data_IF_943545778970
#
_entry.id   IF_943545778970
#
_cell.length_a   1.000
_cell.length_b   1.000
_cell.length_c   1.000
_cell.angle_alpha   90.00
_cell.angle_beta   90.00
_cell.angle_gamma   90.00
#
_symmetry.space_group_name_H-M   'P 1'
#
loop_
_entity.id
_entity.type
_entity.pdbx_description
1 polymer ?
#
# COMPACT_ATOMS: atom_id res chain seq x y z
N UNK A 1 -23.34 5.38 10.59
CA UNK A 1 -23.74 4.32 10.31
C UNK A 1 -23.25 4.42 8.77
N UNK A 2 -23.87 5.17 8.11
CA UNK A 2 -23.51 5.73 6.82
C UNK A 2 -22.25 6.44 6.82
N UNK A 3 -21.69 6.87 7.43
CA UNK A 3 -19.93 7.57 6.71
C UNK A 3 -18.88 6.23 6.86
N UNK A 4 -19.06 5.57 7.73
CA UNK A 4 -17.89 3.60 7.15
C UNK A 4 -18.80 3.20 5.69
N UNK A 5 -19.77 3.58 5.47
CA UNK A 5 -20.72 2.58 4.17
C UNK A 5 -19.61 4.09 3.17
N UNK A 6 -19.72 5.01 3.08
CA UNK A 6 -19.34 6.15 2.32
C UNK A 6 -17.63 5.94 2.37
N UNK A 7 -17.11 5.89 3.10
CA UNK A 7 -16.23 5.20 3.61
C UNK A 7 -15.45 3.93 2.67
N UNK A 8 -16.29 3.10 3.24
CA UNK A 8 -15.80 1.96 2.06
C UNK A 8 -16.00 1.74 0.81
N UNK A 9 -17.26 2.55 0.01
CA UNK A 9 -17.25 3.07 -1.06
C UNK A 9 -16.43 3.72 -1.51
N UNK A 10 -15.74 4.65 -1.16
CA UNK A 10 -14.41 5.87 -1.12
C UNK A 10 -13.43 4.34 -1.38
N UNK A 11 -13.11 3.67 -0.24
CA UNK A 11 -12.18 2.72 -0.77
C UNK A 11 -11.86 1.95 -1.59
N UNK A 12 -12.87 1.58 -2.22
CA UNK A 12 -13.18 0.30 -2.99
C UNK A 12 -13.08 0.78 -4.62
N UNK A 13 -13.55 2.37 -4.64
CA UNK A 13 -12.45 3.30 -5.94
C UNK A 13 -12.05 3.24 -6.29
N UNK A 14 -11.16 3.69 -4.59
CA UNK A 14 -9.77 3.83 -4.98
C UNK A 14 -8.53 2.63 -5.18
N UNK A 15 -9.33 1.45 -4.87
CA UNK A 15 -8.50 0.30 -5.09
C UNK A 15 -8.89 0.12 -6.50
N UNK A 16 -9.67 0.20 -7.13
CA UNK A 16 -10.09 -0.07 -8.58
C UNK A 16 -9.39 0.77 -9.38
N UNK A 17 -9.15 2.28 -9.17
CA UNK A 17 -9.07 3.14 -10.24
C UNK A 17 -6.85 3.06 -9.84
N UNK A 18 -6.64 2.67 -8.77
CA UNK A 18 -5.30 2.48 -8.19
C UNK A 18 -4.71 1.08 -8.73
N UNK A 19 -5.10 0.32 -8.58
CA UNK A 19 -4.69 -1.13 -9.35
C UNK A 19 -4.20 -0.99 -10.42
N UNK A 20 -4.76 -0.54 -11.74
CA UNK A 20 -4.11 -0.40 -12.62
C UNK A 20 -2.22 0.13 -12.72
N UNK A 21 -2.24 1.42 -12.45
CA UNK A 21 -0.71 1.91 -11.54
C UNK A 21 -0.04 1.11 -11.20
N UNK A 22 -0.22 -0.04 -9.68
CA UNK A 22 0.69 -0.86 -9.07
C UNK A 22 0.45 -1.96 -9.82
N UNK A 23 -0.36 -2.70 -10.84
CA UNK A 23 0.00 -3.49 -12.13
C UNK A 23 1.43 -3.11 -12.84
N UNK A 24 1.36 -1.96 -13.66
CA UNK A 24 2.43 -1.39 -14.60
C UNK A 24 3.38 -1.21 -13.47
N UNK A 25 3.69 -0.79 -12.44
CA UNK A 25 4.57 -0.49 -11.47
C UNK A 25 5.30 -1.97 -11.09
N UNK A 26 4.52 -3.30 -10.68
CA UNK A 26 5.23 -4.40 -10.32
C UNK A 26 5.77 -5.23 -11.75
N UNK A 27 5.00 -5.07 -12.96
CA UNK A 27 5.73 -5.36 -14.18
C UNK A 27 7.17 -4.87 -15.03
N UNK A 28 6.80 -3.56 -14.77
CA UNK A 28 8.25 -2.43 -14.43
C UNK A 28 9.86 -2.83 -13.58
N UNK A 29 9.15 -3.21 -12.27
CA UNK A 29 9.73 -3.46 -10.81
C UNK A 29 10.84 -4.88 -11.04
N UNK A 30 9.86 -6.03 -12.45
CA UNK A 30 10.26 -7.09 -12.43
C UNK A 30 10.82 -7.42 -13.89
N UNK A 31 10.75 -6.43 -14.65
CA UNK A 31 11.41 -6.52 -16.25
C UNK A 31 10.41 -6.82 -16.93
N UNK A 32 9.13 -6.97 -16.74
CA UNK A 32 8.03 -7.66 -17.59
C UNK A 32 7.62 -6.54 -18.50
N UNK A 33 7.07 -7.34 -19.55
CA UNK A 33 6.57 -6.67 -20.78
C UNK A 33 5.32 -5.93 -20.51
N UNK A 34 5.41 -5.05 -20.90
CA UNK A 34 4.04 -3.77 -20.10
C UNK A 34 3.31 -3.62 -21.69
N UNK A 35 3.62 -4.12 -23.07
CA UNK A 35 3.40 -3.92 -23.78
C UNK A 35 1.67 -5.09 -24.39
N UNK A 36 0.61 -4.27 -25.27
CA UNK A 36 -0.19 -4.94 -25.42
C UNK A 36 -0.90 -5.55 -24.39
N UNK A 37 -0.97 -5.36 -22.95
CA UNK A 37 -1.58 -5.86 -21.89
C UNK A 37 -3.16 -5.76 -22.03
N UNK A 38 -3.89 -6.47 -22.12
CA UNK A 38 -5.44 -7.19 -21.77
C UNK A 38 -5.65 -6.70 -20.80
N UNK A 39 -6.85 -5.72 -20.23
CA UNK A 39 -7.52 -5.17 -19.03
C UNK A 39 -7.47 -6.40 -18.19
N UNK A 40 -7.79 -7.44 -18.73
CA UNK A 40 -7.95 -8.58 -17.87
C UNK A 40 -6.62 -8.71 -17.28
N UNK A 41 -5.71 -8.57 -17.53
CA UNK A 41 -3.95 -8.97 -17.11
C UNK A 41 -3.94 -7.76 -16.18
N UNK A 42 -4.12 -6.15 -16.53
CA UNK A 42 -4.16 -5.32 -15.75
C UNK A 42 -4.78 -5.11 -14.25
N UNK A 43 -6.35 -5.52 -14.69
CA UNK A 43 -6.88 -5.87 -13.27
C UNK A 43 -6.24 -7.35 -12.48
N UNK A 44 -5.42 -7.97 -12.89
CA UNK A 44 -5.29 -9.35 -12.58
C UNK A 44 -4.44 -9.33 -10.67
N UNK A 45 -5.19 -10.10 -10.03
CA UNK A 45 -4.38 -9.80 -8.40
C UNK A 45 -5.82 -8.67 -7.68
N UNK A 46 -6.59 -7.96 -8.12
CA UNK A 46 -7.27 -6.84 -7.73
C UNK A 46 -8.01 -7.52 -6.52
N UNK A 47 -8.20 -8.76 -6.59
CA UNK A 47 -9.11 -9.64 -5.59
C UNK A 47 -8.65 -9.08 -3.71
N UNK A 48 -7.01 -9.54 -3.87
CA UNK A 48 -6.59 -9.65 -3.01
C UNK A 48 -6.49 -7.95 -1.68
N UNK A 49 -6.14 -6.92 -2.66
CA UNK A 49 -5.98 -5.87 -2.08
C UNK A 49 -7.58 -5.53 -1.46
N UNK A 50 -8.73 -5.69 -2.43
CA UNK A 50 -10.14 -5.45 -1.96
C UNK A 50 -10.47 -6.40 -0.90
N UNK A 51 -9.97 -7.40 -1.10
CA UNK A 51 -10.21 -8.13 0.42
C UNK A 51 -9.66 -7.99 1.52
N UNK A 52 -8.60 -7.56 1.71
CA UNK A 52 -7.43 -7.04 2.62
C UNK A 52 -7.19 -5.44 3.28
N UNK A 53 -8.01 -4.48 2.29
CA UNK A 53 -7.57 -3.07 2.79
C UNK A 53 -7.87 -2.83 4.02
N UNK A 54 -9.70 -2.88 3.85
CA UNK A 54 -10.14 -2.51 5.32
C UNK A 54 -9.53 -3.10 6.96
N UNK A 55 -9.32 -4.31 6.36
CA UNK A 55 -8.91 -4.90 7.51
C UNK A 55 -7.54 -4.47 8.06
N UNK A 56 -6.47 -4.38 6.83
CA UNK A 56 -5.18 -3.46 7.24
C UNK A 56 -5.29 -2.44 8.05
N UNK A 57 -6.19 -0.99 7.23
CA UNK A 57 -6.24 0.01 7.43
C UNK A 57 -6.76 -0.04 9.12
N UNK A 58 -7.75 -1.00 9.36
CA UNK A 58 -8.30 -0.86 10.86
C UNK A 58 -7.15 -1.41 11.93
N UNK A 59 -6.53 -2.23 11.12
CA UNK A 59 -5.60 -2.47 11.75
C UNK A 59 -4.46 -1.69 12.22
N UNK A 60 -4.13 -0.94 11.43
CA UNK A 60 -2.66 0.29 11.40
C UNK A 60 -3.19 0.98 11.81
N UNK A 61 -4.11 1.93 12.09
CA UNK A 61 -4.68 2.38 12.74
C UNK A 61 -4.87 3.00 14.26
N UNK A 62 -6.01 1.51 14.57
CA UNK A 62 -6.23 0.45 15.64
C UNK A 62 -4.98 0.90 16.76
N UNK A 63 -3.89 0.26 15.62
CA UNK A 63 -2.57 -0.45 16.41
C UNK A 63 -2.07 1.04 16.96
N UNK A 64 -1.72 2.11 15.99
CA UNK A 64 -1.21 3.22 16.34
C UNK A 64 -1.65 3.87 17.27
N UNK A 65 -2.94 3.86 17.28
CA UNK A 65 -3.44 4.67 18.20
C UNK A 65 -3.49 4.36 19.49
N UNK A 66 -3.32 2.91 19.84
CA UNK A 66 -3.26 2.39 20.92
C UNK A 66 -1.65 2.52 21.52
N UNK A 67 -0.65 2.71 20.71
CA UNK A 67 0.85 2.42 20.68
C UNK A 67 0.82 3.83 21.45
N UNK A 68 0.48 5.04 20.82
CA UNK A 68 0.61 6.23 20.95
C UNK A 68 -0.53 6.60 21.70
N UNK A 69 -1.40 6.79 22.05
CA UNK A 69 -2.32 6.84 23.30
C UNK A 69 -2.70 6.31 24.44
N UNK A 70 -2.64 5.07 24.15
CA UNK A 70 -2.61 4.20 25.58
C UNK A 70 -1.32 3.57 26.21
N UNK A 71 -0.39 3.83 25.58
CA UNK A 71 0.70 3.35 26.35
C UNK A 71 2.00 4.57 25.72
N UNK A 72 1.67 5.56 25.40
CA UNK A 72 2.67 6.90 25.26
C UNK A 72 3.21 6.82 24.61
N UNK A 73 3.59 5.75 23.37
CA UNK A 73 5.11 5.29 22.87
C UNK A 73 5.22 6.48 21.49
N UNK A 74 6.14 7.00 21.35
CA UNK A 74 6.66 8.35 20.55
C UNK A 74 6.05 8.28 19.24
N UNK A 75 6.03 8.90 18.43
CA UNK A 75 4.70 8.63 16.89
C UNK A 75 5.64 7.77 15.64
N UNK A 76 7.01 8.04 15.94
CA UNK A 76 7.63 7.06 14.93
C UNK A 76 8.09 4.99 15.04
N UNK A 77 8.18 5.14 16.79
CA UNK A 77 8.05 3.51 17.17
C UNK A 77 6.41 3.21 17.31
N UNK A 78 5.46 4.21 17.49
CA UNK A 78 4.21 3.68 17.34
C UNK A 78 4.12 3.20 16.03
N UNK A 79 4.58 4.15 14.87
CA UNK A 79 4.27 4.03 13.62
C UNK A 79 4.81 2.50 13.01
N UNK A 80 5.93 2.12 13.38
CA UNK A 80 6.72 1.47 13.23
C UNK A 80 6.09 -0.07 13.89
N UNK A 81 5.57 -0.59 15.31
CA UNK A 81 4.81 -1.67 16.15
C UNK A 81 3.70 -1.76 14.73
N UNK A 82 2.64 -0.45 14.64
CA UNK A 82 1.76 -0.75 14.04
C UNK A 82 2.22 -1.51 12.54
N UNK A 83 3.31 -0.83 12.00
CA UNK A 83 3.63 -1.54 10.88
C UNK A 83 4.42 -3.42 10.97
N UNK A 84 4.53 -3.29 12.32
CA UNK A 84 4.98 -5.05 12.79
C UNK A 84 3.29 -5.91 12.45
N UNK A 85 2.51 -5.42 13.08
CA UNK A 85 1.20 -5.67 13.20
C UNK A 85 0.21 -6.05 12.26
N UNK A 86 0.78 -4.98 11.14
CA UNK A 86 -0.07 -5.73 9.55
C UNK A 86 0.28 -6.14 8.70
N UNK A 87 1.88 -6.68 8.95
CA UNK A 87 2.77 -7.02 8.03
C UNK A 87 2.43 -8.82 7.65
N UNK A 88 1.72 -9.41 8.67
CA UNK A 88 1.23 -10.87 8.36
C UNK A 88 0.13 -11.06 7.36
N UNK A 89 -1.02 -9.77 7.27
CA UNK A 89 -2.03 -10.00 6.29
C UNK A 89 -1.37 -9.00 4.97
N UNK A 90 -0.48 -8.10 4.88
CA UNK A 90 0.14 -7.61 3.96
C UNK A 90 0.88 -8.54 2.85
N UNK A 91 1.58 -9.57 4.05
CA UNK A 91 2.61 -10.32 3.01
C UNK A 91 1.70 -11.32 1.89
N UNK A 92 0.68 -11.77 2.99
CA UNK A 92 -0.22 -12.81 2.13
C UNK A 92 -0.85 -11.84 1.11
N UNK A 93 -1.92 -11.10 1.08
CA UNK A 93 -2.59 -10.23 0.55
C UNK A 93 -1.53 -9.84 -0.71
N UNK A 94 -0.03 -9.54 -0.76
CA UNK A 94 1.19 -9.37 -1.68
C UNK A 94 1.58 -10.49 -2.19
N UNK A 95 1.34 -11.30 -1.61
CA UNK A 95 1.44 -13.15 -2.56
C UNK A 95 0.59 -12.92 -3.64
N UNK A 96 -0.79 -13.14 -3.28
CA UNK A 96 -1.68 -13.11 -4.24
C UNK A 96 -1.25 -11.96 -5.26
N UNK A 97 -1.36 -10.57 -4.57
CA UNK A 97 -1.75 -9.67 -5.73
C UNK A 97 -0.18 -10.05 -6.77
N UNK A 98 1.28 -9.46 -6.34
CA UNK A 98 1.92 -9.35 -7.05
C UNK A 98 2.28 -10.58 -8.03
N UNK A 99 1.96 -12.07 -7.56
CA UNK A 99 2.09 -12.86 -8.14
C UNK A 99 1.35 -13.20 -9.55
N UNK A 100 0.22 -13.01 -9.39
CA UNK A 100 -1.14 -12.54 -10.54
C UNK A 100 -0.72 -11.70 -11.63
N UNK A 101 -0.35 -9.93 -10.93
CA UNK A 101 0.30 -9.53 -11.58
C UNK A 101 1.41 -9.46 -12.82
N UNK A 102 2.44 -10.52 -12.15
CA UNK A 102 3.54 -10.95 -12.93
C UNK A 102 2.87 -12.35 -14.00
N UNK A 103 1.68 -12.83 -14.04
CA UNK A 103 0.94 -13.94 -14.61
C UNK A 103 1.59 -15.28 -14.10
N UNK A 104 1.76 -15.34 -13.26
CA UNK A 104 2.02 -16.87 -12.54
C UNK A 104 0.75 -16.74 -11.17
N UNK A 105 0.51 -18.13 -10.87
CA UNK A 105 -0.39 -18.38 -9.60
C UNK A 105 0.65 -18.48 -8.54
N UNK A 106 -0.52 -18.18 -7.52
CA UNK A 106 0.53 -17.90 -5.77
C UNK A 106 0.52 -19.31 -5.51
N UNK A 107 1.65 -19.93 -5.28
CA UNK A 107 2.07 -20.99 -4.62
C UNK A 107 1.22 -21.01 -3.37
N UNK A 108 0.25 -21.20 -2.43
CA UNK A 108 -0.25 -21.32 -1.55
C UNK A 108 0.02 -22.78 -0.60
N UNK A 109 0.30 -23.71 -1.11
CA UNK A 109 0.53 -24.66 -0.59
C UNK A 109 2.22 -24.84 0.23
N UNK A 110 3.23 -24.14 -0.33
CA UNK A 110 4.44 -23.48 0.07
C UNK A 110 4.47 -21.95 0.46
N UNK A 111 3.60 -21.74 0.96
CA UNK A 111 3.58 -20.29 1.84
C UNK A 111 4.80 -19.85 2.25
N UNK A 112 4.97 -21.37 3.37
CA UNK A 112 6.16 -21.08 4.09
C UNK A 112 7.50 -21.14 3.70
N UNK A 113 8.15 -21.46 2.42
CA UNK A 113 9.14 -21.09 1.81
C UNK A 113 9.28 -20.23 1.01
N UNK A 114 8.05 -19.44 1.19
CA UNK A 114 8.24 -17.87 0.17
C UNK A 114 8.75 -16.93 0.63
N UNK A 115 9.63 -16.37 -0.15
CA UNK A 115 10.70 -15.37 0.34
C UNK A 115 10.02 -14.04 0.27
N UNK A 116 10.19 -12.85 0.69
CA UNK A 116 9.99 -11.57 1.03
C UNK A 116 9.14 -10.87 2.46
N UNK A 117 8.91 -12.54 3.11
CA UNK A 117 8.25 -11.81 4.59
C UNK A 117 8.85 -11.09 5.05
N UNK A 118 10.44 -11.00 5.64
CA UNK A 118 11.37 -10.27 6.12
C UNK A 118 11.29 -8.66 5.39
N UNK A 119 11.56 -8.77 3.86
CA UNK A 119 11.28 -7.62 3.38
C UNK A 119 10.07 -6.87 3.42
N UNK A 120 9.54 -7.67 3.76
CA UNK A 120 7.81 -6.92 4.09
C UNK A 120 7.68 -6.04 5.02
N UNK A 121 8.55 -6.66 6.55
CA UNK A 121 8.24 -6.52 7.67
C UNK A 121 9.31 -5.27 7.59
N UNK A 122 10.16 -5.25 7.20
CA UNK A 122 11.23 -3.79 6.95
C UNK A 122 10.62 -2.68 6.15
N UNK A 123 10.01 -2.95 5.19
CA UNK A 123 9.21 -2.14 4.29
C UNK A 123 7.88 -1.23 5.22
N UNK A 124 7.49 -1.76 5.80
CA UNK A 124 6.07 -1.61 6.85
C UNK A 124 6.65 -0.47 7.75
N UNK A 125 7.81 -1.37 8.47
CA UNK A 125 8.31 -0.51 9.77
C UNK A 125 8.53 0.98 9.11
N UNK A 126 9.26 0.99 7.88
CA UNK A 126 10.02 2.56 7.35
C UNK A 126 8.71 3.27 6.97
N UNK A 127 7.66 2.55 6.69
CA UNK A 127 6.50 3.32 5.59
C UNK A 127 5.61 4.18 6.35
N UNK A 128 5.60 2.95 7.43
CA UNK A 128 5.03 4.06 9.00
C UNK A 128 4.81 4.41 9.57
N UNK A 129 6.70 4.35 10.20
CA UNK A 129 6.94 4.93 11.01
C UNK A 129 7.41 6.64 10.15
N UNK A 130 7.47 6.39 9.11
CA UNK A 130 7.61 7.96 8.02
C UNK A 130 6.28 8.92 8.09
N UNK A 131 5.59 7.81 7.41
CA UNK A 131 4.02 8.49 7.39
C UNK A 131 3.45 8.79 8.32
N UNK A 132 3.10 8.19 9.87
CA UNK A 132 3.06 9.11 10.94
C UNK A 132 3.67 10.04 11.65
N UNK A 133 4.75 9.98 11.16
CA UNK A 133 6.10 11.37 11.64
C UNK A 133 5.54 12.27 10.98
N UNK A 134 5.53 12.24 9.11
CA UNK A 134 5.55 12.95 8.80
C UNK A 134 3.96 13.77 8.73
N UNK A 135 3.18 12.96 9.09
CA UNK A 135 1.24 13.59 9.43
C UNK A 135 1.24 14.03 10.71
N UNK A 136 1.70 13.99 11.78
CA UNK A 136 1.81 14.53 12.75
C UNK A 136 2.04 15.92 12.77
N UNK A 137 3.46 15.87 12.44
CA UNK A 137 4.11 16.99 12.13
C UNK A 137 3.75 17.75 11.56
N UNK A 138 3.21 17.44 10.27
CA UNK A 138 2.55 18.59 9.33
C UNK A 138 1.10 19.04 10.08
N UNK A 139 0.39 18.06 10.72
CA UNK A 139 -0.80 18.34 11.09
C UNK A 139 -0.30 19.80 12.71
N UNK A 140 0.64 19.39 13.40
CA UNK A 140 1.24 20.57 14.50
C UNK A 140 1.51 21.97 13.78
N UNK A 141 1.79 21.94 12.61
CA UNK A 141 2.29 23.00 11.88
C UNK A 141 1.39 23.34 11.47
N UNK A 142 -0.05 23.15 11.54
CA UNK A 142 -1.30 24.07 11.29
C UNK A 142 -1.52 23.19 9.16
N UNK A 143 -0.80 22.46 8.94
CA UNK A 143 -1.39 21.85 7.38
C UNK A 143 -2.60 21.11 7.35
N UNK A 144 -3.46 21.19 6.38
CA UNK A 144 -4.74 21.08 6.58
C UNK A 144 -4.28 19.15 6.72
N UNK A 145 -5.14 18.20 6.97
CA UNK A 145 -5.31 16.87 7.09
C UNK A 145 -5.25 15.92 5.88
N UNK A 146 -5.47 16.88 4.88
CA UNK A 146 -5.83 16.24 3.33
C UNK A 146 -4.60 16.20 2.66
N UNK A 147 -3.38 17.76 2.81
CA UNK A 147 -2.19 18.10 2.77
C UNK A 147 -1.28 16.95 3.41
N UNK A 148 -1.91 17.49 5.23
CA UNK A 148 -0.63 16.31 5.63
C UNK A 148 -0.85 14.79 4.83
N UNK A 149 -1.44 14.56 4.97
CA UNK A 149 -1.95 13.13 4.51
C UNK A 149 -1.10 12.51 2.88
N UNK A 150 -1.30 13.36 1.75
CA UNK A 150 -0.42 13.50 0.66
C UNK A 150 1.39 13.67 1.38
N UNK A 151 1.68 14.37 1.70
CA UNK A 151 3.42 14.82 2.39
C UNK A 151 3.49 13.36 3.01
N UNK A 152 2.92 13.12 3.96
CA UNK A 152 3.01 11.35 5.17
C UNK A 152 3.21 10.58 3.40
N UNK A 153 2.53 10.63 2.74
CA UNK A 153 1.82 10.38 1.20
C UNK A 153 2.88 8.94 0.54
N UNK A 154 3.47 10.78 0.05
CA UNK A 154 4.93 10.93 -0.68
C UNK A 154 6.16 10.44 -0.03
N UNK A 155 5.97 10.79 1.78
CA UNK A 155 7.39 10.50 2.43
C UNK A 155 7.79 9.32 2.41
N UNK A 156 6.78 8.27 2.58
CA UNK A 156 6.38 7.07 2.99
C UNK A 156 6.84 6.05 1.86
N UNK A 157 6.18 6.45 0.74
CA UNK A 157 6.79 6.01 -0.84
C UNK A 157 8.33 6.20 -1.00
N UNK A 158 8.82 7.13 -0.92
CA UNK A 158 9.93 7.76 -1.61
C UNK A 158 11.26 6.74 -0.52
N UNK A 159 10.91 6.89 1.18
CA UNK A 159 11.48 6.15 1.75
C UNK A 159 11.62 4.83 1.71
N UNK A 160 10.47 4.09 1.59
CA UNK A 160 10.02 2.78 1.63
C UNK A 160 10.20 2.14 0.30
N UNK A 161 10.62 2.86 -0.73
CA UNK A 161 10.40 2.48 -2.37
C UNK A 161 11.68 1.54 -3.08
N UNK A 162 12.93 1.69 -2.57
CA UNK A 162 13.64 0.24 -2.92
C UNK A 162 13.37 -1.12 -1.91
N UNK A 163 12.89 -0.83 -1.37
CA UNK A 163 12.80 -2.06 -0.43
C UNK A 163 11.12 -2.72 -0.87
N UNK A 164 10.35 -2.04 -1.14
CA UNK A 164 9.46 -2.02 -2.21
C UNK A 164 9.76 -2.72 -3.75
N UNK A 165 10.89 -2.47 -4.33
CA UNK A 165 11.41 -3.49 -5.67
C UNK A 165 12.13 -4.52 -4.83
N UNK A 166 12.69 -4.54 -4.48
CA UNK A 166 12.98 -5.99 -3.42
C UNK A 166 11.91 -7.02 -3.16
N UNK A 167 11.52 -6.59 -2.30
CA UNK A 167 9.82 -7.14 -2.03
C UNK A 167 8.98 -8.00 -3.58
N UNK A 168 9.08 -7.07 -4.18
CA UNK A 168 8.05 -7.41 -5.20
C UNK A 168 9.01 -8.52 -6.33
N UNK A 169 10.44 -8.34 -6.21
CA UNK A 169 11.02 -9.46 -6.78
C UNK A 169 11.15 -10.49 -6.60
N UNK A 170 11.25 -10.68 -4.90
CA UNK A 170 11.57 -11.97 -4.19
C UNK A 170 9.83 -12.78 -4.50
N UNK A 171 8.70 -11.99 -4.29
CA UNK A 171 7.82 -12.51 -4.12
C UNK A 171 7.07 -12.89 -5.87
N UNK A 172 7.90 -12.69 -6.80
CA UNK A 172 7.72 -12.39 -8.20
C UNK A 172 8.62 -13.85 -8.50
N UNK A 173 9.35 -14.00 -8.22
CA UNK A 173 10.76 -14.88 -8.38
C UNK A 173 11.02 -15.89 -7.57
N UNK A 174 11.00 -15.80 -6.07
CA UNK A 174 11.00 -16.49 -5.37
C UNK A 174 12.61 -16.39 -4.95
N UNK A 175 13.22 -15.11 -4.84
CA UNK A 175 14.34 -15.12 -4.88
C UNK A 175 14.94 -14.47 -3.55
N UNK A 176 16.44 -14.43 -3.42
CA UNK A 176 17.24 -13.91 -1.93
C UNK A 176 16.80 -12.33 -1.94
N UNK A 177 17.13 -11.62 -0.83
CA UNK A 177 17.45 -10.32 -0.94
C UNK A 177 18.58 -9.74 -1.93
N UNK A 178 19.46 -10.64 -1.77
CA UNK A 178 20.74 -10.20 -2.82
C UNK A 178 20.64 -10.28 -4.18
N UNK A 179 19.74 -11.70 -4.32
CA UNK A 179 19.50 -11.31 -6.11
C UNK A 179 18.70 -10.88 -6.43
N UNK A 180 17.65 -10.03 -5.91
CA UNK A 180 16.72 -8.76 -6.04
C UNK A 180 17.44 -8.08 -5.92
N UNK A 181 18.14 -7.66 -5.06
CA UNK A 181 19.26 -6.24 -5.06
C UNK A 181 20.25 -6.75 -6.32
N UNK A 182 20.47 -7.23 -7.03
CA UNK A 182 21.72 -7.67 -7.73
C UNK A 182 20.96 -7.14 -9.34
N UNK A 183 19.67 -7.17 -9.16
CA UNK A 183 19.14 -6.56 -10.09
C UNK A 183 19.31 -5.73 -10.98
N UNK A 184 19.51 -4.39 -9.93
CA UNK A 184 19.30 -3.31 -9.96
C UNK A 184 17.99 -2.06 -10.45
N UNK A 185 18.23 -1.11 -10.42
CA UNK A 185 17.44 -0.47 -10.94
C UNK A 185 16.18 -0.18 -10.33
N UNK A 186 16.41 0.04 -8.68
CA UNK A 186 15.35 -0.33 -7.39
C UNK A 186 14.89 0.84 -7.82
N UNK A 187 14.42 1.97 -7.94
CA UNK A 187 14.10 3.11 -8.52
C UNK A 187 12.76 2.76 -9.95
N UNK A 188 12.83 1.89 -10.20
CA UNK A 188 11.67 1.60 -11.96
C UNK A 188 10.68 1.92 -11.40
N UNK A 189 9.98 2.69 -12.01
CA UNK A 189 8.31 2.53 -11.82
C UNK A 189 7.86 3.57 -10.64
N UNK A 190 8.68 4.38 -9.89
CA UNK A 190 8.44 5.41 -8.63
C UNK A 190 7.54 6.23 -9.45
N UNK A 191 7.60 6.98 -10.05
CA UNK A 191 6.86 7.82 -11.08
C UNK A 191 5.22 7.38 -10.87
N UNK A 192 5.05 5.94 -11.05
CA UNK A 192 3.37 5.66 -11.23
C UNK A 192 3.30 5.83 -9.94
N UNK A 193 4.08 5.34 -8.66
CA UNK A 193 3.56 5.21 -7.17
C UNK A 193 2.89 6.69 -6.90
N UNK A 194 4.03 8.17 -7.40
CA UNK A 194 3.97 9.22 -7.21
C UNK A 194 2.27 9.52 -7.91
N UNK A 195 2.16 9.40 -9.24
CA UNK A 195 1.12 9.72 -9.92
C UNK A 195 -0.35 9.18 -9.30
N UNK A 196 -0.29 7.68 -8.75
CA UNK A 196 -1.24 7.21 -8.47
C UNK A 196 -1.42 7.55 -7.29
N UNK A 197 -1.00 8.09 -5.68
CA UNK A 197 -0.96 8.45 -4.71
C UNK A 197 -2.27 9.89 -4.85
N UNK A 198 -2.33 10.59 -6.05
CA UNK A 198 -2.15 12.23 -6.07
C UNK A 198 -3.82 11.53 -6.94
N UNK A 199 -4.11 10.86 -7.98
CA UNK A 199 -5.32 10.07 -8.49
C UNK A 199 -5.69 9.59 -7.40
N UNK A 200 -5.52 8.68 -6.81
CA UNK A 200 -6.46 7.83 -5.83
C UNK A 200 -6.88 8.85 -4.70
N UNK A 201 -6.17 9.55 -4.12
CA UNK A 201 -6.69 10.17 -2.93
C UNK A 201 -7.53 10.88 -3.81
N UNK A 202 -7.70 11.97 -5.22
CA UNK A 202 -8.88 12.99 -5.13
C UNK A 202 -9.83 12.03 -5.83
N UNK A 203 -9.77 10.81 -6.68
CA UNK A 203 -11.23 9.96 -6.40
C UNK A 203 -11.81 9.60 -4.66
N UNK A 204 -10.86 9.42 -4.43
CA UNK A 204 -11.58 8.80 -2.86
C UNK A 204 -11.95 10.27 -2.40
N UNK A 205 -11.88 10.79 -2.23
CA UNK A 205 -12.65 12.14 -1.92
C UNK A 205 -13.91 12.88 -2.79
N UNK A 206 -13.71 12.48 -3.86
CA UNK A 206 -14.68 13.00 -5.03
C UNK A 206 -15.71 11.84 -4.37
N UNK A 207 -15.79 10.77 -4.02
CA UNK A 207 -16.93 9.65 -3.85
C UNK A 207 -17.19 9.58 -2.50
N UNK A 208 -16.34 10.03 -1.89
CA UNK A 208 -16.62 10.38 -0.28
C UNK A 208 -17.72 11.59 -0.28
N UNK A 209 -17.42 12.99 -0.45
CA UNK A 209 -17.82 14.02 -0.83
C UNK A 209 -19.61 13.81 -2.02
N UNK A 210 -19.80 13.27 -2.47
CA UNK A 210 -20.52 13.17 -3.62
C UNK A 210 -21.60 12.53 -2.96
N UNK A 211 -21.34 10.42 -2.07
CA UNK A 211 -21.82 10.08 -1.83
C UNK A 211 -22.58 11.06 -0.10
N UNK A 212 -21.63 11.50 0.47
CA UNK A 212 -22.52 12.44 1.85
C UNK A 212 -23.39 13.61 1.06
N UNK A 213 -23.17 14.27 -0.12
CA UNK A 213 -24.17 15.14 -0.10
C UNK A 213 -25.62 14.94 -1.10
N UNK A 214 -25.17 13.59 -1.56
CA UNK A 214 -26.58 13.23 -2.03
C UNK A 214 -27.33 12.43 -0.88
N UNK A 215 -26.46 12.11 -0.10
CA UNK A 215 -27.59 11.64 1.32
C UNK A 215 -27.90 12.69 2.13
N UNK A 216 -27.40 13.97 2.24
CA UNK A 216 -27.93 14.30 2.86
C UNK A 216 -28.59 15.94 1.89
N UNK A 217 -29.38 15.99 0.61
CA UNK A 217 -29.94 16.11 0.24
C UNK A 217 -31.35 15.16 -0.02
N UNK A 218 -31.52 13.98 0.84
CA UNK A 218 -32.89 12.74 0.36
C UNK A 218 -33.10 12.94 2.53
#
# INVERSE_FOLDING_TARGET
MNDYIFGALSGISQTIIGHPFDTYKVLLQNNKPINNLKIKNIMAGIKYPLSSSALICSLNFGSYSYFKNNLDINIPVSGALSGIVVTPIVFISDIGKVSRQVNKVPDWKNIKNQKGFNTVLVREIVAFSSYFSVFENAKQNGIHPFFAGGLAGLANWTLSYPIDVIRSRQIATNCTVRQAYDKGSLWRGFGLCAIRAVLVNSVGFYVYDSLQSNFDEN
#
